data_IF_929041671989
#
_entry.id   IF_929041671989
#
_cell.length_a   1.000
_cell.length_b   1.000
_cell.length_c   1.000
_cell.angle_alpha   90.00
_cell.angle_beta   90.00
_cell.angle_gamma   90.00
#
_symmetry.space_group_name_H-M   'P 1'
#
loop_
_entity.id
_entity.type
_entity.pdbx_description
1 polymer ?
#
# COMPACT_ATOMS: atom_id res chain seq x y z
N UNK A 1 79.07 -36.78 -1.35
CA UNK A 1 78.01 -37.27 -0.30
C UNK A 1 77.40 -35.62 0.06
N UNK A 2 76.12 -35.21 -1.28
CA UNK A 2 75.25 -35.28 -0.41
C UNK A 2 74.98 -33.97 0.02
N UNK A 3 74.18 -32.69 0.13
CA UNK A 3 72.78 -32.72 -1.08
C UNK A 3 72.41 -31.59 -1.09
N UNK A 4 72.09 -30.75 -1.37
CA UNK A 4 70.91 -29.47 -1.70
C UNK A 4 69.61 -30.51 -2.17
N UNK A 5 68.63 -29.83 -0.99
CA UNK A 5 67.29 -30.12 -0.82
C UNK A 5 66.42 -29.13 -1.22
N UNK A 6 66.34 -28.19 -2.18
CA UNK A 6 65.11 -27.53 -2.01
C UNK A 6 63.61 -28.02 -2.80
N UNK A 7 62.79 -28.11 -1.63
CA UNK A 7 61.62 -28.59 -2.07
C UNK A 7 60.83 -27.79 -2.69
N UNK A 8 60.48 -28.08 -4.10
CA UNK A 8 59.37 -27.76 -5.53
C UNK A 8 58.71 -28.47 -5.43
N UNK A 9 57.20 -27.91 -5.50
CA UNK A 9 56.16 -28.46 -5.45
C UNK A 9 55.94 -29.49 -6.56
N UNK A 10 55.00 -30.79 -6.52
CA UNK A 10 55.02 -31.47 -7.68
C UNK A 10 53.61 -30.75 -8.86
N UNK A 11 54.24 -30.33 -9.83
CA UNK A 11 53.36 -30.35 -11.18
C UNK A 11 53.13 -31.60 -11.65
N UNK A 12 52.01 -32.50 -11.47
CA UNK A 12 51.83 -33.43 -12.68
C UNK A 12 51.36 -33.05 -13.67
N UNK A 13 51.78 -33.43 -14.92
CA UNK A 13 51.74 -32.96 -16.01
C UNK A 13 50.38 -34.12 -16.22
N UNK A 14 49.23 -33.82 -17.22
CA UNK A 14 48.15 -34.71 -17.34
C UNK A 14 48.43 -34.51 -19.03
N UNK A 15 48.94 -35.79 -19.84
CA UNK A 15 48.80 -35.14 -21.49
C UNK A 15 47.27 -35.57 -22.30
N UNK A 16 47.26 -34.45 -22.63
CA UNK A 16 45.84 -34.35 -23.50
C UNK A 16 46.09 -34.42 -24.64
N UNK A 17 45.69 -35.92 -25.36
CA UNK A 17 45.36 -36.76 -26.37
C UNK A 17 44.48 -36.02 -27.18
N UNK A 18 44.68 -36.02 -28.56
CA UNK A 18 43.79 -34.95 -29.60
C UNK A 18 42.36 -34.97 -29.70
N UNK A 19 41.75 -34.52 -28.40
CA UNK A 19 39.93 -34.65 -29.09
C UNK A 19 39.69 -34.42 -30.19
N UNK A 20 38.99 -35.36 -31.11
CA UNK A 20 38.29 -35.14 -32.27
C UNK A 20 37.00 -34.72 -32.17
N UNK A 21 36.62 -33.44 -33.06
CA UNK A 21 36.05 -32.65 -33.37
C UNK A 21 34.74 -33.51 -33.52
N UNK A 22 33.90 -33.96 -32.70
CA UNK A 22 32.51 -34.05 -32.75
C UNK A 22 31.37 -32.90 -32.68
N UNK A 23 31.03 -32.56 -34.14
CA UNK A 23 29.86 -31.26 -33.62
C UNK A 23 28.86 -31.79 -33.36
N UNK A 24 28.20 -31.80 -31.66
CA UNK A 24 27.31 -32.19 -31.11
C UNK A 24 26.76 -30.66 -31.01
N UNK A 25 25.17 -30.64 -31.78
CA UNK A 25 24.40 -28.90 -31.64
C UNK A 25 23.88 -29.11 -30.26
N UNK A 26 24.69 -28.67 -29.37
CA UNK A 26 24.44 -28.36 -28.07
C UNK A 26 22.73 -26.85 -28.48
N UNK A 27 21.93 -27.34 -28.41
CA UNK A 27 20.52 -26.72 -28.54
C UNK A 27 20.87 -26.23 -27.06
N UNK A 28 20.83 -25.03 -26.90
CA UNK A 28 20.65 -24.10 -25.96
C UNK A 28 19.77 -23.76 -25.35
N UNK A 29 19.17 -24.49 -24.93
CA UNK A 29 17.82 -24.63 -23.87
C UNK A 29 17.56 -23.08 -23.01
N UNK A 30 17.55 -22.30 -23.61
CA UNK A 30 17.43 -20.94 -22.90
C UNK A 30 15.89 -21.38 -21.78
N UNK A 31 16.44 -21.53 -20.66
CA UNK A 31 15.19 -21.86 -19.55
C UNK A 31 14.90 -20.33 -19.35
N UNK A 32 13.47 -19.59 -19.51
CA UNK A 32 13.15 -18.26 -19.51
C UNK A 32 12.55 -18.70 -17.80
N UNK A 33 13.39 -18.36 -16.58
CA UNK A 33 12.70 -18.38 -15.59
C UNK A 33 12.29 -17.31 -15.54
N UNK A 34 10.89 -17.26 -14.95
CA UNK A 34 9.89 -16.35 -14.96
C UNK A 34 10.03 -16.13 -13.68
N UNK A 35 11.43 -14.49 -13.43
CA UNK A 35 11.37 -14.05 -12.16
C UNK A 35 9.97 -14.09 -11.28
N UNK A 36 9.67 -14.39 -10.21
CA UNK A 36 8.17 -13.63 -9.70
C UNK A 36 7.90 -11.80 -9.68
N UNK A 37 7.03 -11.79 -9.66
CA UNK A 37 6.55 -10.42 -9.89
C UNK A 37 6.48 -9.27 -8.77
N UNK A 38 7.05 -9.91 -7.63
CA UNK A 38 7.08 -9.66 -6.04
C UNK A 38 8.61 -9.00 -6.28
N UNK A 39 9.71 -10.62 -6.78
CA UNK A 39 11.31 -9.92 -6.69
C UNK A 39 11.30 -9.12 -7.85
N UNK A 40 10.49 -9.15 -9.06
CA UNK A 40 10.84 -8.02 -9.51
C UNK A 40 10.91 -6.29 -9.02
N UNK A 41 9.37 -6.14 -8.74
CA UNK A 41 8.90 -5.21 -7.77
C UNK A 41 9.90 -4.77 -7.05
N UNK A 42 10.19 -5.10 -5.97
CA UNK A 42 11.31 -5.09 -5.13
C UNK A 42 12.45 -4.95 -5.84
N UNK A 43 13.14 -5.53 -6.42
CA UNK A 43 14.93 -4.88 -7.05
C UNK A 43 14.51 -3.81 -7.72
N UNK A 44 13.60 -4.04 -8.59
CA UNK A 44 13.50 -2.63 -9.46
C UNK A 44 13.12 -1.15 -8.38
N UNK A 45 12.11 -1.04 -7.45
CA UNK A 45 12.11 -0.17 -6.25
C UNK A 45 13.64 -0.08 -5.71
N UNK A 46 14.56 -1.42 -5.06
CA UNK A 46 15.67 -0.58 -4.56
C UNK A 46 16.32 0.16 -5.39
N UNK A 47 16.36 -0.46 -6.84
CA UNK A 47 17.23 0.54 -7.80
C UNK A 47 16.76 1.55 -8.18
N UNK A 48 15.56 1.89 -7.93
CA UNK A 48 15.02 3.19 -8.16
C UNK A 48 15.70 4.30 -7.03
N UNK A 49 15.43 3.63 -6.08
CA UNK A 49 16.14 4.29 -4.55
C UNK A 49 17.16 5.10 -4.81
N UNK A 50 17.75 3.67 -5.11
CA UNK A 50 19.86 3.76 -4.95
C UNK A 50 19.98 5.23 -6.32
N UNK A 51 19.27 4.92 -7.57
CA UNK A 51 19.00 5.86 -8.28
C UNK A 51 19.02 7.49 -8.04
N UNK A 52 17.95 7.51 -6.93
CA UNK A 52 17.10 8.57 -6.59
C UNK A 52 18.04 9.20 -5.47
N UNK A 53 18.72 7.97 -4.55
CA UNK A 53 20.17 8.40 -3.59
C UNK A 53 20.95 9.47 -4.32
N UNK A 54 21.70 8.41 -5.50
CA UNK A 54 22.60 8.99 -6.42
C UNK A 54 22.29 10.21 -6.92
N UNK A 55 21.61 10.60 -7.47
CA UNK A 55 20.85 11.60 -7.89
C UNK A 55 20.86 12.65 -7.06
N UNK A 56 20.28 12.97 -6.01
CA UNK A 56 20.28 13.78 -4.99
C UNK A 56 21.50 13.84 -3.87
N UNK A 57 22.31 13.08 -3.87
CA UNK A 57 23.27 12.99 -2.66
C UNK A 57 24.56 14.02 -3.64
N UNK A 58 24.68 15.28 -2.78
CA UNK A 58 25.59 16.57 -2.75
C UNK A 58 26.67 15.85 -2.86
N UNK A 59 27.16 16.50 -4.09
CA UNK A 59 28.79 16.04 -4.39
C UNK A 59 29.66 16.91 -4.94
N UNK A 60 30.67 17.39 -4.92
CA UNK A 60 31.76 18.46 -4.87
C UNK A 60 31.71 18.18 -6.51
N UNK A 61 31.55 17.41 -7.48
CA UNK A 61 31.03 17.45 -8.83
C UNK A 61 29.94 16.83 -9.64
N UNK A 62 29.58 17.30 -10.53
CA UNK A 62 28.07 17.16 -11.01
C UNK A 62 28.12 15.06 -11.36
N UNK A 63 27.48 14.08 -10.95
CA UNK A 63 27.29 12.66 -11.28
C UNK A 63 26.72 12.81 -13.02
N UNK A 64 27.57 12.11 -14.11
CA UNK A 64 26.86 11.89 -15.07
C UNK A 64 26.48 10.41 -15.03
N UNK A 65 25.29 9.81 -15.10
CA UNK A 65 24.91 8.77 -15.57
C UNK A 65 25.11 8.17 -17.13
N UNK A 66 25.40 7.04 -17.16
CA UNK A 66 25.51 6.38 -18.34
C UNK A 66 24.27 5.87 -19.04
N UNK A 67 23.83 6.03 -20.47
CA UNK A 67 22.69 6.16 -20.77
C UNK A 67 22.11 4.51 -20.50
N UNK A 68 22.58 3.56 -20.33
CA UNK A 68 21.79 2.31 -19.75
C UNK A 68 21.52 2.70 -18.07
N UNK A 69 21.58 3.82 -17.55
CA UNK A 69 21.36 4.02 -16.01
C UNK A 69 19.90 4.59 -16.44
N UNK A 70 20.18 5.77 -17.15
CA UNK A 70 18.87 6.57 -17.65
C UNK A 70 17.97 5.78 -18.36
N UNK A 71 18.47 4.60 -19.15
CA UNK A 71 17.30 4.02 -19.83
C UNK A 71 16.37 3.10 -18.61
N UNK A 72 17.31 2.57 -17.67
CA UNK A 72 16.29 1.79 -16.31
C UNK A 72 15.42 2.79 -15.24
N UNK A 73 15.96 4.10 -15.47
CA UNK A 73 14.65 5.51 -14.90
C UNK A 73 13.58 5.64 -15.89
N UNK A 74 14.06 5.82 -17.32
CA UNK A 74 12.74 5.43 -18.21
C UNK A 74 11.71 4.16 -17.69
N UNK A 75 12.52 3.23 -17.88
CA UNK A 75 11.61 1.61 -17.80
C UNK A 75 11.25 2.03 -16.11
N UNK A 76 11.55 2.03 -14.94
CA UNK A 76 11.11 2.49 -13.89
C UNK A 76 9.52 3.29 -13.81
N UNK A 77 9.66 4.41 -14.93
CA UNK A 77 8.59 5.24 -15.33
C UNK A 77 7.54 4.40 -15.41
N UNK A 78 7.69 3.12 -16.56
CA UNK A 78 7.29 2.18 -17.52
C UNK A 78 6.51 1.27 -16.74
N UNK A 79 6.63 1.22 -15.41
CA UNK A 79 6.69 -0.55 -14.70
C UNK A 79 5.02 -0.61 -14.27
N UNK A 80 4.57 0.84 -14.02
CA UNK A 80 2.99 0.46 -14.13
C UNK A 80 2.89 0.30 -12.04
N UNK A 81 4.10 0.68 -11.24
CA UNK A 81 3.66 0.26 -9.91
C UNK A 81 4.20 1.62 -9.54
N UNK A 82 3.12 2.47 -8.72
CA UNK A 82 3.21 3.51 -8.11
C UNK A 82 4.45 4.15 -7.76
N UNK A 83 4.98 3.40 -6.94
CA UNK A 83 6.19 3.76 -5.93
C UNK A 83 7.72 3.82 -6.44
N UNK A 84 7.46 2.53 -7.60
CA UNK A 84 8.52 3.20 -8.22
C UNK A 84 8.49 3.73 -9.35
N UNK A 85 7.66 3.81 -10.19
CA UNK A 85 7.36 5.05 -10.99
C UNK A 85 7.12 6.80 -10.37
N UNK A 86 6.95 6.96 -8.63
CA UNK A 86 7.14 8.10 -8.16
C UNK A 86 8.35 8.19 -8.05
N UNK A 87 9.57 7.54 -7.72
CA UNK A 87 10.96 7.30 -7.28
C UNK A 87 11.24 7.47 -8.85
N UNK A 88 11.07 7.20 -9.51
CA UNK A 88 11.68 6.96 -11.01
C UNK A 88 11.53 8.49 -11.62
N UNK A 89 9.69 8.91 -11.57
CA UNK A 89 9.88 10.51 -11.79
C UNK A 89 10.76 11.58 -11.01
N UNK A 90 10.95 11.32 -9.91
CA UNK A 90 12.11 12.29 -9.19
C UNK A 90 13.16 12.26 -9.78
N UNK A 91 13.58 11.08 -9.61
CA UNK A 91 15.33 11.09 -9.90
C UNK A 91 15.30 11.53 -11.16
N UNK A 92 14.43 11.10 -11.98
CA UNK A 92 14.49 12.10 -13.83
C UNK A 92 14.12 13.37 -13.28
N UNK A 93 13.92 14.20 -12.70
CA UNK A 93 13.94 15.62 -12.34
C UNK A 93 14.77 16.35 -11.68
N UNK A 94 15.46 15.45 -11.24
CA UNK A 94 16.93 15.87 -10.22
C UNK A 94 18.07 15.70 -12.24
N UNK A 95 17.94 14.32 -12.35
CA UNK A 95 18.67 13.95 -13.61
C UNK A 95 18.86 15.27 -14.54
N UNK A 96 17.23 15.32 -15.22
CA UNK A 96 17.20 16.89 -16.09
C UNK A 96 17.28 18.08 -15.72
N UNK A 97 17.79 18.19 -14.68
CA UNK A 97 18.38 19.65 -14.21
C UNK A 97 20.15 19.93 -14.97
N UNK A 98 20.36 18.60 -15.64
CA UNK A 98 21.73 18.49 -16.22
C UNK A 98 21.49 18.84 -17.58
N UNK A 99 22.26 19.47 -18.05
CA UNK A 99 21.49 19.80 -19.86
C UNK A 99 22.05 18.54 -20.69
N UNK A 100 23.52 18.18 -20.37
CA UNK A 100 24.02 16.76 -21.15
C UNK A 100 23.19 15.37 -20.76
N UNK A 101 22.41 15.61 -19.85
CA UNK A 101 21.63 14.36 -19.66
C UNK A 101 20.19 14.18 -19.99
N UNK A 102 19.61 15.42 -20.00
CA UNK A 102 18.56 15.98 -20.83
C UNK A 102 17.99 15.57 -21.81
N UNK A 103 19.19 15.98 -23.05
CA UNK A 103 18.89 15.11 -24.45
C UNK A 103 19.11 13.86 -24.25
N UNK A 104 19.56 12.94 -23.37
CA UNK A 104 19.80 11.47 -23.64
C UNK A 104 18.62 11.09 -22.97
N UNK A 105 17.82 11.71 -21.77
CA UNK A 105 16.46 11.15 -21.48
C UNK A 105 15.21 11.67 -22.23
N UNK A 106 15.80 12.34 -22.95
CA UNK A 106 14.43 12.47 -24.27
C UNK A 106 14.43 11.90 -25.27
N UNK A 107 15.80 11.26 -25.67
CA UNK A 107 16.29 10.16 -26.41
C UNK A 107 15.50 9.15 -26.12
N UNK A 108 16.04 8.62 -25.15
CA UNK A 108 15.30 7.05 -24.53
C UNK A 108 13.85 7.67 -24.04
N UNK A 109 13.05 8.67 -24.76
CA UNK A 109 11.55 8.63 -24.15
C UNK A 109 11.03 8.80 -23.03
N UNK A 110 11.89 9.48 -22.44
CA UNK A 110 11.52 10.13 -21.04
C UNK A 110 10.17 10.62 -21.14
N UNK A 111 10.35 11.78 -22.06
CA UNK A 111 8.74 12.26 -22.04
C UNK A 111 7.18 11.52 -21.83
N UNK A 112 7.13 11.01 -23.18
CA UNK A 112 6.07 9.79 -22.76
C UNK A 112 5.91 8.88 -21.81
N UNK A 113 7.13 8.35 -21.27
CA UNK A 113 6.97 7.43 -20.09
C UNK A 113 6.15 8.58 -18.95
N UNK A 114 6.65 9.46 -18.53
CA UNK A 114 6.27 10.43 -17.94
C UNK A 114 4.97 10.99 -18.04
N UNK A 115 4.57 11.37 -18.92
CA UNK A 115 3.11 11.51 -19.28
C UNK A 115 2.12 10.11 -19.29
N UNK A 116 2.63 8.78 -19.39
CA UNK A 116 2.10 7.69 -18.80
C UNK A 116 1.93 7.43 -17.40
N UNK A 117 3.52 7.28 -16.96
CA UNK A 117 3.26 7.50 -15.41
C UNK A 117 2.66 8.76 -14.74
N UNK A 118 2.15 9.51 -15.13
CA UNK A 118 1.33 10.71 -14.50
C UNK A 118 -0.15 10.04 -14.38
N UNK A 119 -0.55 9.52 -16.22
CA UNK A 119 -1.80 9.16 -16.37
C UNK A 119 -2.42 8.22 -15.46
N UNK A 120 -1.47 7.04 -15.16
CA UNK A 120 -1.31 5.52 -14.07
C UNK A 120 -1.48 6.08 -12.52
N UNK A 121 -0.87 7.18 -12.70
CA UNK A 121 -0.73 7.62 -11.07
C UNK A 121 -2.04 8.34 -10.63
N UNK A 122 -2.79 9.41 -11.84
CA UNK A 122 -4.01 10.00 -11.81
C UNK A 122 -4.71 8.81 -11.69
N UNK A 123 -4.96 7.68 -12.12
CA UNK A 123 -6.47 6.86 -12.17
C UNK A 123 -6.05 5.74 -11.34
N UNK A 124 -4.94 5.72 -10.25
CA UNK A 124 -4.78 4.96 -9.21
C UNK A 124 -5.42 5.84 -7.90
N UNK A 125 -4.82 7.32 -7.80
CA UNK A 125 -5.01 8.14 -7.00
C UNK A 125 -6.82 8.45 -6.80
N UNK A 126 -7.56 8.08 -7.89
CA UNK A 126 -8.84 8.21 -8.23
C UNK A 126 -9.92 7.03 -7.14
N UNK A 127 -9.08 5.87 -7.82
CA UNK A 127 -9.63 4.56 -7.47
C UNK A 127 -9.27 4.94 -5.53
N UNK A 128 -7.99 5.01 -5.36
CA UNK A 128 -8.54 5.00 -3.66
C UNK A 128 -9.10 6.31 -3.28
N UNK A 129 -9.21 7.16 -4.17
CA UNK A 129 -10.23 8.49 -3.37
C UNK A 129 -11.48 7.39 -3.11
N UNK A 130 -11.96 7.12 -4.64
CA UNK A 130 -13.00 6.50 -4.81
C UNK A 130 -13.87 5.38 -3.36
N UNK A 131 -12.55 4.37 -3.40
CA UNK A 131 -12.44 3.42 -2.29
C UNK A 131 -12.42 3.99 -0.86
N UNK A 132 -11.99 4.86 -0.58
CA UNK A 132 -12.04 5.35 0.95
C UNK A 132 -13.12 6.24 1.30
N UNK A 133 -13.93 6.96 -0.23
CA UNK A 133 -15.12 7.30 0.19
C UNK A 133 -16.48 5.98 0.13
N UNK A 134 -16.39 4.98 -0.38
CA UNK A 134 -16.96 4.21 -0.18
C UNK A 134 -17.35 3.29 0.97
N UNK A 135 -16.24 3.38 1.68
CA UNK A 135 -15.74 2.76 2.78
C UNK A 135 -16.29 3.80 4.04
N UNK A 136 -16.45 5.46 3.45
CA UNK A 136 -16.71 6.08 5.02
C UNK A 136 -18.40 6.11 4.36
N UNK A 137 -19.12 5.62 4.15
CA UNK A 137 -20.17 5.51 2.86
C UNK A 137 -20.95 4.09 3.96
N UNK A 138 -20.10 3.15 4.06
CA UNK A 138 -20.61 2.20 4.76
C UNK A 138 -20.20 2.13 6.19
N UNK A 139 -19.05 3.00 6.44
CA UNK A 139 -19.28 3.27 7.90
C UNK A 139 -20.38 3.79 8.49
N UNK A 140 -20.87 5.11 7.79
CA UNK A 140 -22.00 5.78 7.75
C UNK A 140 -23.42 4.98 7.75
N UNK A 141 -23.58 4.03 6.97
CA UNK A 141 -24.69 3.32 6.90
C UNK A 141 -24.75 2.56 8.10
N UNK A 142 -23.68 1.75 8.23
CA UNK A 142 -23.53 1.14 9.78
C UNK A 142 -24.20 1.98 11.35
N UNK A 143 -23.56 2.89 11.41
CA UNK A 143 -24.04 4.15 12.08
C UNK A 143 -25.20 4.54 12.23
N UNK A 144 -25.79 4.54 11.45
CA UNK A 144 -27.23 5.16 10.87
C UNK A 144 -28.29 3.82 11.26
N UNK A 145 -27.81 2.60 10.71
CA UNK A 145 -28.35 1.64 11.56
C UNK A 145 -28.59 1.34 12.67
N UNK A 146 -27.20 1.55 13.49
CA UNK A 146 -27.23 1.41 14.65
C UNK A 146 -27.84 2.73 15.44
N UNK A 147 -28.07 3.39 15.19
CA UNK A 147 -28.64 4.74 15.90
C UNK A 147 -30.41 4.38 15.44
N UNK A 148 -30.23 3.75 14.61
CA UNK A 148 -32.04 3.06 14.29
C UNK A 148 -32.41 1.92 15.29
N UNK A 149 -31.41 1.36 15.72
CA UNK A 149 -31.62 0.20 16.56
C UNK A 149 -31.53 0.75 17.83
N UNK A 150 -30.70 1.83 18.35
CA UNK A 150 -30.61 2.27 19.92
C UNK A 150 -32.11 3.11 19.84
N UNK A 151 -32.52 4.00 18.82
CA UNK A 151 -33.94 4.44 18.84
C UNK A 151 -35.19 3.67 19.12
N UNK A 152 -34.76 2.32 18.60
CA UNK A 152 -36.16 1.20 18.48
C UNK A 152 -35.81 0.78 19.99
N UNK A 153 -35.46 0.48 20.79
CA UNK A 153 -35.01 0.21 22.03
C UNK A 153 -35.15 0.99 23.07
N UNK A 154 -35.11 2.35 22.86
CA UNK A 154 -35.66 3.65 23.65
C UNK A 154 -36.99 4.02 23.25
N UNK A 155 -37.61 3.33 22.05
CA UNK A 155 -38.98 3.79 21.96
C UNK A 155 -39.84 2.49 23.03
N UNK A 156 -38.83 1.52 22.83
CA UNK A 156 -39.63 0.23 23.80
C UNK A 156 -39.79 0.26 25.56
N UNK A 157 -38.03 1.14 25.51
CA UNK A 157 -38.30 1.38 27.38
C UNK A 157 -39.15 2.28 27.69
N UNK A 158 -39.10 3.30 26.98
CA UNK A 158 -40.74 4.58 26.95
C UNK A 158 -42.28 3.71 27.27
N UNK A 159 -42.54 2.95 25.63
CA UNK A 159 -43.44 2.46 26.16
C UNK A 159 -43.85 1.28 27.55
N UNK A 160 -42.63 0.91 27.61
CA UNK A 160 -43.11 -0.28 29.14
C UNK A 160 -42.64 1.14 30.49
N UNK A 161 -41.91 1.97 30.34
CA UNK A 161 -41.96 3.12 31.32
C UNK A 161 -43.88 3.61 31.70
N UNK A 162 -44.54 3.79 30.16
CA UNK A 162 -46.21 4.21 30.14
C UNK A 162 -46.59 3.37 30.70
N UNK A 163 -46.93 1.56 30.21
CA UNK A 163 -47.60 0.82 30.74
C UNK A 163 -47.08 1.14 32.45
N UNK A 164 -45.98 1.34 33.42
CA UNK A 164 -45.89 0.95 34.68
C UNK A 164 -46.49 2.64 34.73
N UNK A 165 -46.30 3.08 34.78
CA UNK A 165 -47.23 4.75 35.13
C UNK A 165 -48.73 4.09 35.31
N UNK A 166 -49.23 3.98 33.93
CA UNK A 166 -50.70 3.49 34.16
C UNK A 166 -51.11 2.50 34.81
N UNK A 167 -50.53 1.73 34.93
CA UNK A 167 -50.38 0.37 36.33
C UNK A 167 -50.45 1.29 37.48
N UNK A 168 -48.95 1.96 38.05
CA UNK A 168 -49.27 2.47 39.47
C UNK A 168 -50.53 3.67 39.85
N UNK A 169 -50.69 4.63 38.62
CA UNK A 169 -51.79 5.39 38.72
C UNK A 169 -53.33 4.79 39.10
N UNK A 170 -53.46 3.02 38.42
CA UNK A 170 -54.62 2.31 39.12
C UNK A 170 -54.24 2.13 40.33
N UNK A 171 -53.59 1.99 40.58
CA UNK A 171 -53.64 1.70 42.58
C UNK A 171 -52.99 0.19 42.66
N UNK A 172 -52.77 -0.82 41.49
CA UNK A 172 -52.62 -2.01 41.60
C UNK A 172 -51.08 -2.03 41.82
N UNK A 173 -50.67 -2.79 43.15
CA UNK A 173 -49.24 -3.20 43.86
C UNK A 173 -48.40 -2.48 44.54
N UNK A 174 -49.65 -1.83 45.25
CA UNK A 174 -48.53 -0.73 46.35
C UNK A 174 -47.18 -0.50 46.21
N UNK A 175 -46.71 -0.20 47.55
CA UNK A 175 -45.16 0.26 47.35
C UNK A 175 -43.76 -0.56 46.05
N UNK A 176 -44.27 -1.53 45.91
CA UNK A 176 -43.72 -2.59 44.69
C UNK A 176 -43.64 -1.85 43.57
N UNK A 177 -44.70 -1.30 43.22
CA UNK A 177 -45.40 -0.81 41.92
C UNK A 177 -44.89 0.91 41.63
N UNK A 178 -44.31 1.27 42.87
CA UNK A 178 -44.01 2.42 42.50
C UNK A 178 -42.86 2.52 42.57
N UNK A 179 -41.62 1.18 42.70
CA UNK A 179 -40.72 1.01 42.65
C UNK A 179 -40.18 0.96 41.46
N UNK A 180 -40.96 -0.37 41.09
CA UNK A 180 -40.62 -0.53 39.61
C UNK A 180 -41.21 0.15 38.25
N UNK A 181 -42.03 1.27 38.71
CA UNK A 181 -42.10 2.58 37.40
C UNK A 181 -41.42 3.43 37.98
N UNK A 182 -40.40 3.42 39.01
CA UNK A 182 -39.53 4.42 38.77
C UNK A 182 -38.17 4.05 37.94
N UNK A 183 -38.01 2.70 38.37
CA UNK A 183 -37.06 1.78 37.59
C UNK A 183 -37.23 2.26 36.23
N UNK A 184 -38.59 1.32 35.80
CA UNK A 184 -39.04 1.54 34.20
C UNK A 184 -38.40 3.24 33.55
N UNK A 185 -39.18 3.99 34.56
CA UNK A 185 -38.89 5.58 34.25
C UNK A 185 -37.12 5.75 34.01
N UNK A 186 -36.23 5.00 34.79
CA UNK A 186 -34.96 5.62 34.83
C UNK A 186 -34.24 5.09 33.59
N UNK A 187 -35.11 3.81 33.20
CA UNK A 187 -34.01 3.30 32.18
C UNK A 187 -34.79 3.19 30.59
N UNK A 188 -35.98 4.07 30.80
CA UNK A 188 -36.52 4.46 29.42
C UNK A 188 -35.16 6.28 29.36
N UNK A 189 -35.27 6.77 30.69
CA UNK A 189 -34.00 8.06 30.75
C UNK A 189 -32.66 7.53 29.59
N UNK A 190 -32.38 6.55 30.71
CA UNK A 190 -30.91 6.13 30.14
C UNK A 190 -30.62 5.51 28.72
N UNK A 191 -32.12 4.49 28.16
CA UNK A 191 -32.11 4.44 26.69
C UNK A 191 -32.19 5.59 25.55
N UNK A 192 -33.06 6.23 26.01
CA UNK A 192 -33.21 7.61 25.24
C UNK A 192 -31.31 8.70 25.59
N UNK A 193 -30.58 8.14 26.56
CA UNK A 193 -29.42 9.51 26.34
C UNK A 193 -28.37 8.62 25.54
N UNK A 194 -28.42 7.36 25.49
CA UNK A 194 -27.30 6.63 24.80
C UNK A 194 -28.10 6.54 23.02
N UNK A 195 -29.17 6.30 22.96
CA UNK A 195 -29.66 6.68 21.15
C UNK A 195 -29.32 8.24 20.92
N UNK A 196 -29.34 9.15 21.66
CA UNK A 196 -29.01 10.82 21.39
C UNK A 196 -27.43 10.89 21.01
N UNK A 197 -26.67 10.15 22.02
CA UNK A 197 -25.66 9.73 21.73
C UNK A 197 -24.85 8.88 20.50
N UNK A 198 -25.38 8.10 19.96
CA UNK A 198 -25.44 7.02 18.81
C UNK A 198 -25.83 8.01 17.90
N UNK A 199 -27.03 8.57 17.68
CA UNK A 199 -27.70 9.65 16.69
C UNK A 199 -26.56 10.52 16.38
N UNK A 200 -26.31 11.29 17.45
CA UNK A 200 -24.98 12.18 17.02
C UNK A 200 -23.69 12.05 16.40
N UNK A 201 -23.25 10.74 16.82
CA UNK A 201 -22.24 10.13 16.11
C UNK A 201 -22.57 10.09 15.03
N UNK A 202 -23.70 9.15 14.36
CA UNK A 202 -24.13 8.76 13.35
C UNK A 202 -24.20 9.80 12.40
N UNK A 203 -24.95 10.91 12.73
CA UNK A 203 -24.80 12.52 11.88
C UNK A 203 -23.46 13.05 11.38
N UNK A 204 -22.55 12.94 12.70
CA UNK A 204 -21.49 13.27 12.46
C UNK A 204 -20.61 12.55 11.47
N UNK A 205 -20.53 11.67 11.24
CA UNK A 205 -20.33 10.76 10.11
C UNK A 205 -20.97 10.65 9.04
N UNK A 206 -22.17 11.73 8.64
CA UNK A 206 -23.17 11.78 7.68
C UNK A 206 -22.33 13.47 6.96
N UNK A 207 -21.99 13.50 7.92
CA UNK A 207 -21.30 15.50 7.32
C UNK A 207 -19.89 15.34 6.60
N UNK A 208 -18.97 14.37 6.71
CA UNK A 208 -17.74 13.70 6.38
C UNK A 208 -18.09 12.92 4.49
#
# INVERSE_FOLDING_TARGET
AEGEGVEEAKQTHLEVGPIQREEDEAEAVMVEMEVPWNLRHDLMLESMQGLWEMATRDRPYPLSFSHDTLAVLVHGLESGALEVMSIAAAAVWVVAAKADQRSALVQLGAVEALAGAALIGHTEREHLCRTKQDAALVEAEHKNEAATAAQAVADKAEEDAQKAIKWAAKGIGGAAAEVAKDEAIAKAAAAKAEAAVVRAEADAAADH
#
